data_IF_257067650828
#
_entry.id   IF_257067650828
#
_cell.length_a   1.000
_cell.length_b   1.000
_cell.length_c   1.000
_cell.angle_alpha   90.00
_cell.angle_beta   90.00
_cell.angle_gamma   90.00
#
_symmetry.space_group_name_H-M   'P 1'
#
loop_
_entity.id
_entity.type
_entity.pdbx_description
1 polymer ?
#
# COMPACT_ATOMS: atom_id res chain seq x y z
N UNK A 1 -20.26 -15.73 2.67
CA UNK A 1 -20.04 -16.09 1.35
C UNK A 1 -19.33 -17.29 1.75
N UNK A 2 -18.72 -18.22 0.55
CA UNK A 2 -18.12 -19.61 0.66
C UNK A 2 -16.33 -18.89 0.57
N UNK A 3 -16.26 -18.81 0.88
CA UNK A 3 -14.30 -18.32 0.80
C UNK A 3 -13.86 -19.66 0.38
N UNK A 4 -13.39 -20.08 -1.21
CA UNK A 4 -12.71 -21.41 -1.35
C UNK A 4 -11.44 -21.60 -0.49
N UNK A 5 -11.22 -22.74 -0.16
CA UNK A 5 -9.58 -23.27 0.33
C UNK A 5 -8.74 -22.48 0.50
N UNK A 6 -7.47 -22.00 0.61
CA UNK A 6 -6.05 -21.91 0.69
C UNK A 6 -5.01 -22.84 0.28
N UNK A 7 -5.67 -23.70 -0.92
CA UNK A 7 -4.94 -24.82 -1.26
C UNK A 7 -3.61 -24.51 -2.12
N UNK A 8 -2.40 -24.93 -1.85
CA UNK A 8 -0.91 -24.67 -2.54
C UNK A 8 -0.44 -23.80 -2.54
N UNK A 9 0.59 -23.04 -3.34
CA UNK A 9 1.68 -21.91 -3.17
C UNK A 9 0.81 -20.50 -3.46
N UNK A 10 1.34 -19.55 -2.72
CA UNK A 10 0.53 -18.30 -2.84
C UNK A 10 2.14 -17.29 -3.56
N UNK A 11 2.07 -16.88 -4.78
CA UNK A 11 2.94 -16.94 -4.95
C UNK A 11 2.79 -14.72 -4.68
N UNK A 12 4.36 -14.26 -4.20
CA UNK A 12 3.82 -12.62 -4.19
C UNK A 12 5.26 -11.88 -4.69
N UNK A 13 4.93 -11.66 -5.76
CA UNK A 13 5.32 -10.78 -6.79
C UNK A 13 5.52 -9.24 -5.88
N UNK A 14 6.81 -8.76 -5.53
CA UNK A 14 6.77 -7.75 -5.10
C UNK A 14 7.64 -6.77 -6.40
N UNK A 15 7.34 -5.52 -6.71
CA UNK A 15 7.86 -4.64 -7.34
C UNK A 15 8.49 -3.59 -6.64
N UNK A 16 9.60 -3.56 -6.69
CA UNK A 16 11.17 -3.09 -5.92
C UNK A 16 11.36 -4.13 -4.59
N UNK A 17 12.70 -4.32 -4.79
CA UNK A 17 13.60 -4.98 -3.88
C UNK A 17 14.11 -4.77 -2.89
N UNK A 18 13.63 -3.11 -2.14
CA UNK A 18 13.72 -2.42 -1.53
C UNK A 18 13.97 -2.69 0.11
N UNK A 19 13.85 -1.27 1.00
CA UNK A 19 14.11 -1.75 2.50
C UNK A 19 12.54 -1.58 2.42
N UNK A 20 11.61 -1.65 2.22
CA UNK A 20 9.90 -2.24 3.00
C UNK A 20 10.11 -3.80 2.16
N UNK A 21 10.84 -4.01 1.33
CA UNK A 21 10.36 -5.09 0.45
C UNK A 21 11.23 -6.39 1.40
N UNK A 22 12.42 -6.28 1.71
CA UNK A 22 13.37 -7.00 1.98
C UNK A 22 13.39 -7.32 3.89
N UNK A 23 12.91 -6.01 4.59
CA UNK A 23 12.06 -6.05 5.61
C UNK A 23 10.43 -6.94 5.68
N UNK A 24 9.98 -6.96 4.79
CA UNK A 24 8.75 -8.15 4.69
C UNK A 24 9.27 -9.59 4.71
N UNK A 25 9.72 -9.96 3.35
CA UNK A 25 10.76 -11.04 3.06
C UNK A 25 11.37 -11.53 4.18
N UNK A 26 12.17 -10.91 5.01
CA UNK A 26 12.97 -11.51 6.32
C UNK A 26 12.05 -11.61 7.21
N UNK A 27 11.42 -11.18 7.97
CA UNK A 27 10.03 -10.72 8.71
C UNK A 27 8.98 -12.15 8.02
N UNK A 28 8.72 -12.32 7.48
CA UNK A 28 7.93 -13.55 7.18
C UNK A 28 8.85 -14.76 7.21
N UNK A 29 10.22 -15.07 6.31
CA UNK A 29 11.36 -16.03 6.67
C UNK A 29 11.85 -16.69 7.92
N UNK A 30 11.62 -14.97 8.93
CA UNK A 30 12.13 -15.14 10.31
C UNK A 30 10.83 -15.80 11.32
N UNK A 31 9.82 -15.61 11.08
CA UNK A 31 8.25 -16.43 11.46
C UNK A 31 8.40 -17.35 11.28
N UNK A 32 8.76 -18.17 9.57
CA UNK A 32 8.39 -19.09 9.68
C UNK A 32 9.05 -20.30 10.69
N UNK A 33 10.40 -19.72 10.95
CA UNK A 33 11.34 -20.44 11.57
C UNK A 33 11.19 -19.81 13.06
N UNK A 34 10.24 -19.46 13.86
CA UNK A 34 10.00 -20.08 14.81
C UNK A 34 10.78 -18.52 15.69
N UNK A 35 11.94 -17.74 14.60
CA UNK A 35 12.52 -16.51 15.47
C UNK A 35 11.92 -15.13 15.48
N UNK A 36 11.26 -14.97 14.34
CA UNK A 36 10.23 -13.74 15.02
C UNK A 36 9.03 -14.03 14.56
N UNK A 37 8.48 -12.93 16.02
CA UNK A 37 6.47 -12.84 15.86
C UNK A 37 6.37 -11.92 14.97
N UNK A 38 4.91 -11.79 14.17
CA UNK A 38 5.06 -11.22 13.22
C UNK A 38 3.85 -9.85 13.45
N UNK A 39 4.40 -9.09 14.82
CA UNK A 39 3.99 -8.13 15.39
C UNK A 39 3.41 -6.66 14.74
N UNK A 40 2.70 -6.56 14.53
CA UNK A 40 2.05 -5.46 13.41
C UNK A 40 1.08 -6.12 12.58
N UNK A 41 1.32 -7.21 12.14
CA UNK A 41 0.12 -7.45 11.10
C UNK A 41 -1.02 -8.27 11.86
N UNK A 42 -1.98 -7.55 11.24
CA UNK A 42 -3.51 -8.01 11.49
C UNK A 42 -4.25 -9.53 11.37
N UNK A 43 -3.50 -9.82 10.60
CA UNK A 43 -4.33 -11.63 9.85
C UNK A 43 -3.35 -12.14 10.70
N UNK A 44 -2.10 -12.03 11.17
CA UNK A 44 -1.43 -13.04 12.00
C UNK A 44 -1.17 -12.78 13.32
N UNK A 45 -2.01 -11.31 14.72
CA UNK A 45 -1.84 -11.77 15.49
C UNK A 45 -2.89 -10.50 16.16
N UNK A 46 -3.80 -10.10 15.65
CA UNK A 46 -5.32 -9.99 16.01
C UNK A 46 -6.55 -10.28 16.15
N UNK A 47 -7.92 -10.15 16.41
CA UNK A 47 -8.66 -11.42 16.69
C UNK A 47 -9.80 -9.94 16.07
N UNK A 48 -10.95 -11.06 15.82
CA UNK A 48 -11.78 -10.18 15.50
C UNK A 48 -13.45 -10.37 16.68
N UNK A 49 -13.94 -9.87 17.45
CA UNK A 49 -14.57 -10.20 17.60
C UNK A 49 -16.62 -10.96 16.92
N UNK A 50 -16.93 -12.04 17.26
CA UNK A 50 -18.01 -12.38 16.44
C UNK A 50 -18.97 -12.65 17.51
N UNK A 51 -20.44 -12.47 17.22
CA UNK A 51 -21.48 -12.69 18.04
C UNK A 51 -21.69 -11.60 19.26
N UNK A 52 -22.58 -11.99 19.91
CA UNK A 52 -23.25 -10.61 21.01
C UNK A 52 -23.33 -10.88 22.64
N UNK A 53 -23.40 -11.06 23.08
CA UNK A 53 -23.56 -10.79 24.84
C UNK A 53 -23.13 -11.80 25.35
N UNK A 54 -23.75 -13.24 25.54
CA UNK A 54 -22.75 -14.19 25.85
C UNK A 54 -22.47 -15.09 25.39
N UNK A 55 -22.72 -15.02 23.95
CA UNK A 55 -22.02 -15.77 22.95
C UNK A 55 -20.99 -15.10 21.93
N UNK A 56 -20.31 -14.01 22.86
CA UNK A 56 -18.95 -13.20 21.97
C UNK A 56 -18.15 -14.31 22.38
N UNK A 57 -17.55 -13.74 21.64
CA UNK A 57 -16.36 -14.94 21.38
C UNK A 57 -15.41 -13.83 20.23
N UNK A 58 -13.63 -13.98 20.69
CA UNK A 58 -12.62 -13.41 19.95
C UNK A 58 -11.72 -14.38 19.27
N UNK A 59 -12.27 -14.54 17.45
CA UNK A 59 -11.46 -15.28 17.00
C UNK A 59 -10.30 -14.98 16.00
N UNK A 60 -9.43 -15.36 15.75
CA UNK A 60 -8.33 -15.31 14.84
C UNK A 60 -8.57 -15.26 13.06
N UNK A 61 -7.93 -14.25 12.58
CA UNK A 61 -8.81 -14.05 11.28
C UNK A 61 -8.51 -15.44 10.28
N UNK A 62 -7.46 -16.10 10.74
CA UNK A 62 -7.27 -17.38 10.38
C UNK A 62 -8.81 -18.62 10.74
N UNK A 63 -9.04 -18.25 11.77
CA UNK A 63 -10.18 -19.13 12.40
C UNK A 63 -11.98 -18.57 12.06
N UNK A 64 -11.70 -17.89 11.18
CA UNK A 64 -12.95 -17.21 10.29
C UNK A 64 -12.79 -17.50 9.07
N UNK A 65 -11.62 -17.12 8.19
CA UNK A 65 -11.22 -16.84 6.62
C UNK A 65 -10.53 -17.95 6.40
N UNK A 66 -10.71 -18.80 5.95
CA UNK A 66 -9.44 -19.69 4.91
C UNK A 66 -8.38 -18.90 4.66
N UNK A 67 -7.19 -18.60 5.11
CA UNK A 67 -5.79 -17.99 4.84
C UNK A 67 -4.68 -18.73 4.48
N UNK A 68 -4.13 -18.32 3.26
CA UNK A 68 -2.40 -18.95 2.85
C UNK A 68 -1.44 -19.19 4.22
N UNK A 69 -0.84 -19.30 4.63
CA UNK A 69 0.11 -20.16 5.51
C UNK A 69 1.45 -19.12 5.21
N UNK A 70 1.73 -19.01 6.12
CA UNK A 70 3.25 -18.10 5.80
C UNK A 70 4.24 -19.09 5.06
N UNK A 71 3.61 -20.26 5.35
CA UNK A 71 4.79 -21.08 4.69
C UNK A 71 4.49 -21.59 3.35
N UNK A 72 3.31 -21.34 2.86
CA UNK A 72 3.23 -21.38 1.42
C UNK A 72 3.64 -20.39 0.64
N UNK A 73 3.89 -19.29 1.15
CA UNK A 73 4.34 -18.12 0.09
C UNK A 73 5.37 -18.70 -0.42
N UNK A 74 5.59 -17.67 -1.68
CA UNK A 74 6.93 -17.78 -2.55
C UNK A 74 7.27 -15.97 -3.41
N UNK A 75 8.55 -15.51 -2.65
CA UNK A 75 8.60 -14.46 -3.07
C UNK A 75 9.25 -14.79 -4.47
N UNK A 76 9.05 -13.46 -4.95
CA UNK A 76 9.49 -12.91 -6.16
C UNK A 76 9.65 -11.84 -6.10
N UNK A 77 10.75 -10.80 -7.17
CA UNK A 77 10.84 -9.69 -7.35
C UNK A 77 11.16 -8.52 -8.52
N UNK A 78 11.42 -7.36 -9.04
CA UNK A 78 11.24 -6.66 -9.57
C UNK A 78 12.28 -5.45 -9.38
N UNK A 79 13.31 -5.28 -9.99
CA UNK A 79 13.93 -3.83 -9.58
C UNK A 79 15.14 -3.90 -10.54
N UNK A 80 15.42 -2.30 -10.71
CA UNK A 80 16.33 -1.55 -11.54
C UNK A 80 17.69 -1.75 -11.11
N UNK A 81 17.90 -2.77 -9.74
CA UNK A 81 19.38 -2.87 -8.88
C UNK A 81 19.51 -4.26 -9.29
N UNK A 82 20.81 -4.78 -9.68
CA UNK A 82 20.37 -6.72 -9.82
C UNK A 82 21.31 -7.27 -8.47
N UNK A 83 21.57 -6.38 -7.20
CA UNK A 83 21.34 -7.31 -5.97
C UNK A 83 20.24 -8.23 -5.41
N UNK A 84 20.41 -9.21 -5.09
CA UNK A 84 19.50 -10.46 -4.83
C UNK A 84 18.80 -9.83 -3.24
N UNK A 85 17.73 -10.15 -2.55
CA UNK A 85 17.35 -10.13 -1.49
C UNK A 85 18.21 -9.66 -0.09
N UNK A 86 18.76 -10.58 0.09
CA UNK A 86 20.27 -10.60 1.27
C UNK A 86 20.84 -9.39 1.15
N UNK A 87 21.61 -8.44 -0.15
CA UNK A 87 22.42 -7.76 -0.49
C UNK A 87 21.54 -6.67 -0.36
N UNK A 88 20.48 -6.69 -0.45
CA UNK A 88 19.39 -5.39 -0.65
C UNK A 88 19.35 -5.16 1.10
N UNK A 89 19.15 -5.96 1.46
CA UNK A 89 18.45 -6.07 2.78
C UNK A 89 20.17 -5.53 3.63
N UNK A 90 21.07 -6.01 3.65
CA UNK A 90 22.41 -5.47 3.85
C UNK A 90 22.15 -4.09 3.60
N UNK A 91 22.02 -3.59 2.53
CA UNK A 91 22.47 -2.55 2.14
C UNK A 91 21.33 -1.60 2.50
N UNK A 92 19.79 -1.51 2.69
CA UNK A 92 18.71 -0.79 3.40
C UNK A 92 19.34 -0.82 4.70
N UNK A 93 20.16 -1.21 5.78
CA UNK A 93 20.22 -0.68 7.24
C UNK A 93 18.83 -1.04 7.61
N UNK A 94 18.02 -1.17 7.48
CA UNK A 94 16.70 -1.44 8.44
C UNK A 94 16.47 -2.32 9.38
N UNK A 95 17.47 -3.54 9.24
CA UNK A 95 17.36 -5.04 9.93
C UNK A 95 19.22 -5.05 10.48
N UNK A 96 18.90 -5.38 11.31
CA UNK A 96 20.16 -5.95 12.31
C UNK A 96 20.91 -7.10 11.66
N UNK A 97 22.32 -7.52 11.19
CA UNK A 97 22.67 -8.40 11.10
C UNK A 97 22.43 -10.04 11.69
N UNK A 98 21.78 -9.69 12.91
CA UNK A 98 21.10 -10.65 13.72
C UNK A 98 19.60 -11.20 13.41
N UNK A 99 19.07 -10.44 12.57
CA UNK A 99 17.90 -10.74 11.91
C UNK A 99 17.67 -10.98 10.37
N UNK A 100 18.95 -10.81 9.40
CA UNK A 100 19.23 -10.96 8.28
C UNK A 100 19.68 -12.54 8.35
N UNK A 101 20.92 -12.38 9.02
CA UNK A 101 21.65 -13.90 8.90
C UNK A 101 21.46 -15.29 8.84
N UNK A 102 19.77 -15.39 9.63
CA UNK A 102 19.50 -16.49 10.12
C UNK A 102 18.37 -17.20 9.09
N UNK A 103 18.26 -15.75 7.51
CA UNK A 103 17.41 -16.11 6.77
C UNK A 103 17.77 -15.89 5.68
N UNK A 104 19.84 -15.98 5.20
CA UNK A 104 20.47 -15.50 4.50
C UNK A 104 20.35 -16.29 3.21
N UNK A 105 20.29 -17.48 3.50
CA UNK A 105 20.00 -18.51 2.21
C UNK A 105 19.00 -18.23 1.39
N UNK A 106 17.73 -18.61 1.92
CA UNK A 106 16.75 -17.89 1.56
C UNK A 106 16.47 -16.49 0.83
N UNK A 107 17.29 -15.47 1.23
CA UNK A 107 17.13 -14.12 0.73
C UNK A 107 17.86 -14.17 -0.51
N UNK A 108 19.00 -14.56 -0.50
CA UNK A 108 20.09 -14.49 -1.30
C UNK A 108 19.79 -15.41 -2.70
N UNK A 109 18.55 -16.26 -2.23
CA UNK A 109 18.11 -16.91 -3.44
C UNK A 109 16.88 -16.29 -4.33
N UNK A 110 16.69 -15.36 -3.58
CA UNK A 110 15.74 -14.31 -4.45
C UNK A 110 16.58 -13.24 -5.11
N UNK A 111 16.41 -13.46 -6.32
CA UNK A 111 16.92 -12.18 -7.06
C UNK A 111 15.87 -11.33 -8.00
N UNK A 112 16.23 -10.26 -8.12
CA UNK A 112 15.26 -9.10 -8.83
C UNK A 112 15.45 -9.90 -10.49
N UNK A 113 13.82 -10.16 -11.32
CA UNK A 113 14.10 -9.98 -12.36
C UNK A 113 14.76 -8.55 -12.75
N UNK A 114 14.73 -8.29 -14.30
CA UNK A 114 14.66 -6.48 -15.27
C UNK A 114 13.39 -6.26 -14.48
N UNK A 115 13.55 -4.52 -14.51
CA UNK A 115 12.21 -4.37 -14.34
C UNK A 115 11.92 -3.10 -15.45
N UNK A 116 10.42 -3.25 -15.23
CA UNK A 116 10.25 -2.55 -16.83
C UNK A 116 10.14 -1.14 -15.81
N UNK A 117 10.95 -0.21 -16.35
CA UNK A 117 11.53 1.43 -16.05
C UNK A 117 11.16 2.17 -16.42
N UNK A 118 11.05 3.39 -16.41
CA UNK A 118 11.28 4.68 -17.25
C UNK A 118 12.05 5.62 -15.99
N UNK A 119 13.25 6.10 -16.69
CA UNK A 119 13.76 6.70 -15.84
C UNK A 119 13.42 8.28 -15.88
N UNK A 120 12.62 9.10 -16.72
CA UNK A 120 11.78 9.95 -16.63
C UNK A 120 11.07 9.99 -15.59
N UNK A 121 10.64 9.24 -14.90
CA UNK A 121 9.33 8.90 -13.81
C UNK A 121 9.74 8.63 -12.57
N UNK A 122 11.22 8.21 -12.22
CA UNK A 122 12.06 8.07 -11.22
C UNK A 122 13.28 8.74 -11.40
N UNK A 123 13.93 9.88 -12.02
CA UNK A 123 15.19 10.69 -11.84
C UNK A 123 16.29 10.78 -11.61
N UNK A 124 16.33 9.94 -10.04
CA UNK A 124 17.05 10.02 -8.84
C UNK A 124 17.52 8.57 -9.19
N UNK A 125 17.02 7.22 -9.60
CA UNK A 125 16.71 6.34 -9.65
C UNK A 125 18.11 5.79 -11.05
N UNK A 126 19.73 5.05 -10.80
CA UNK A 126 20.40 4.92 -11.81
C UNK A 126 20.50 3.80 -11.71
N UNK A 127 20.39 2.43 -11.70
CA UNK A 127 20.08 1.63 -11.79
C UNK A 127 19.66 0.97 -13.06
N UNK A 128 20.43 -0.29 -13.75
CA UNK A 128 21.30 -0.88 -14.87
C UNK A 128 19.85 -2.23 -15.25
N UNK A 129 19.67 -2.73 -14.35
CA UNK A 129 18.59 -4.19 -14.21
C UNK A 129 17.38 -3.86 -14.71
N UNK A 130 17.29 -3.10 -15.81
CA UNK A 130 15.73 -2.58 -16.53
C UNK A 130 15.95 -3.46 -17.91
N UNK A 131 14.02 -3.71 -18.36
CA UNK A 131 14.30 -4.45 -19.76
C UNK A 131 14.38 -3.83 -20.91
N UNK A 132 14.59 -3.70 -21.93
CA UNK A 132 14.53 -3.71 -23.08
C UNK A 132 14.02 -3.18 -24.01
N UNK A 133 12.36 -2.58 -23.52
CA UNK A 133 11.12 -2.52 -24.31
C UNK A 133 11.35 -1.19 -25.25
N UNK A 134 10.93 -1.45 -26.55
CA UNK A 134 10.58 0.01 -27.33
C UNK A 134 9.43 0.71 -26.57
N UNK A 135 8.43 0.14 -26.49
CA UNK A 135 6.89 0.52 -26.17
C UNK A 135 6.33 0.31 -24.35
N UNK A 136 5.07 0.96 -24.47
CA UNK A 136 4.58 0.43 -23.15
C UNK A 136 4.01 -0.76 -22.90
N UNK A 137 3.64 -1.30 -24.52
CA UNK A 137 2.71 -2.44 -24.15
C UNK A 137 4.17 -3.51 -24.80
N UNK A 138 4.80 -3.31 -25.02
CA UNK A 138 6.35 -4.15 -25.29
C UNK A 138 6.71 -4.13 -23.75
N UNK A 139 6.41 -3.44 -22.53
CA UNK A 139 6.47 -3.41 -21.34
C UNK A 139 5.28 -4.97 -20.44
N UNK A 140 4.36 -4.25 -20.79
CA UNK A 140 3.48 -5.60 -20.16
C UNK A 140 3.49 -6.88 -20.94
N UNK A 141 3.83 -7.12 -21.93
CA UNK A 141 4.30 -8.26 -22.51
C UNK A 141 5.15 -9.46 -21.75
N UNK A 142 6.26 -8.22 -21.62
CA UNK A 142 7.55 -8.69 -20.89
C UNK A 142 7.31 -9.18 -19.25
N UNK A 143 6.24 -8.00 -18.48
CA UNK A 143 5.97 -8.49 -17.16
C UNK A 143 5.14 -9.58 -17.21
N UNK A 144 4.25 -9.92 -18.55
CA UNK A 144 3.26 -10.86 -18.33
C UNK A 144 3.65 -12.13 -18.40
N UNK A 145 4.80 -12.00 -18.84
CA UNK A 145 5.55 -13.62 -19.43
C UNK A 145 6.63 -13.60 -17.95
N UNK A 146 7.25 -12.37 -17.40
CA UNK A 146 7.54 -12.55 -16.51
C UNK A 146 6.85 -13.21 -15.50
N UNK A 147 5.28 -12.97 -15.10
CA UNK A 147 4.54 -13.40 -13.93
C UNK A 147 4.24 -14.87 -14.16
N UNK A 148 4.18 -15.48 -15.55
CA UNK A 148 3.99 -16.77 -16.31
C UNK A 148 5.09 -17.69 -15.92
N UNK A 149 5.97 -17.49 -16.55
CA UNK A 149 7.48 -17.77 -16.08
C UNK A 149 7.81 -17.86 -14.44
N UNK A 150 7.22 -17.42 -13.59
CA UNK A 150 7.26 -17.01 -11.70
C UNK A 150 6.94 -18.15 -11.10
N UNK A 151 5.22 -18.20 -12.13
CA UNK A 151 4.30 -18.55 -11.37
C UNK A 151 4.66 -20.43 -11.64
N UNK A 152 5.23 -20.91 -13.04
CA UNK A 152 5.12 -22.15 -13.40
C UNK A 152 6.52 -22.58 -12.92
N UNK A 153 8.30 -21.54 -12.49
CA UNK A 153 9.14 -22.05 -12.39
C UNK A 153 9.16 -22.62 -10.44
N UNK A 154 8.08 -21.74 -9.99
CA UNK A 154 7.34 -21.54 -8.22
C UNK A 154 6.62 -22.67 -7.92
N UNK A 155 5.73 -23.11 -9.40
CA UNK A 155 4.54 -23.62 -9.37
C UNK A 155 3.77 -23.12 -8.09
N UNK A 156 3.08 -21.95 -8.50
CA UNK A 156 2.53 -21.10 -7.97
C UNK A 156 0.94 -21.25 -8.10
N UNK A 157 -0.07 -21.90 -6.99
CA UNK A 157 -1.46 -21.62 -7.58
C UNK A 157 -1.58 -20.27 -8.24
N UNK A 158 -1.60 -19.49 -6.84
CA UNK A 158 -1.80 -18.29 -7.04
C UNK A 158 -0.66 -16.95 -6.71
N UNK A 159 -0.82 -16.25 -7.26
CA UNK A 159 -0.16 -15.13 -7.35
C UNK A 159 -0.62 -13.62 -6.82
N UNK A 160 -0.14 -12.72 -6.08
CA UNK A 160 -0.20 -11.23 -6.01
C UNK A 160 0.58 -10.88 -6.15
N UNK A 161 0.62 -9.25 -7.08
CA UNK A 161 1.15 -8.47 -7.38
C UNK A 161 1.19 -7.23 -6.46
N UNK A 162 2.00 -6.87 -5.84
CA UNK A 162 2.21 -5.68 -5.06
C UNK A 162 3.58 -4.94 -5.37
N UNK A 163 3.28 -3.72 -5.42
CA UNK A 163 3.71 -2.27 -5.50
C UNK A 163 4.59 -1.57 -4.15
N UNK A 164 6.13 -1.97 -3.99
CA UNK A 164 6.50 -1.59 -3.13
C UNK A 164 8.14 -0.80 -3.28
N UNK A 165 7.75 -0.16 -4.64
CA UNK A 165 9.24 0.59 -5.31
C UNK A 165 8.72 2.03 -5.10
N UNK A 166 10.04 3.03 -5.55
CA UNK A 166 9.47 4.13 -5.20
C UNK A 166 8.73 5.29 -6.06
N UNK A 167 8.28 5.84 -5.44
CA UNK A 167 7.12 7.14 -5.95
C UNK A 167 7.70 7.68 -7.47
N UNK A 168 6.58 7.44 -8.41
CA UNK A 168 6.47 8.15 -9.96
C UNK A 168 6.64 9.51 -9.68
N UNK A 169 6.62 10.13 -10.89
CA UNK A 169 6.16 11.39 -11.06
C UNK A 169 4.45 11.03 -10.92
N UNK A 170 3.90 12.43 -10.58
CA UNK A 170 2.19 12.58 -10.95
C UNK A 170 1.79 12.46 -12.36
N UNK A 171 0.76 11.70 -12.38
CA UNK A 171 0.36 11.48 -14.16
C UNK A 171 -1.04 12.25 -13.75
N UNK A 172 -1.45 13.02 -13.72
CA UNK A 172 -3.27 13.04 -13.77
C UNK A 172 -3.58 12.20 -14.89
N UNK A 173 -4.91 12.04 -13.94
CA UNK A 173 -6.19 11.36 -14.49
C UNK A 173 -6.56 12.47 -15.85
N UNK A 174 -6.37 11.55 -17.39
CA UNK A 174 -7.14 12.29 -18.29
C UNK A 174 -7.94 11.55 -19.05
N UNK A 175 -9.32 11.60 -19.00
CA UNK A 175 -10.37 11.20 -19.92
C UNK A 175 -9.93 10.16 -21.06
N UNK A 176 -9.08 11.21 -21.71
CA UNK A 176 -8.95 11.01 -23.29
C UNK A 176 -8.32 9.35 -23.18
N UNK A 177 -7.25 9.08 -22.33
CA UNK A 177 -6.45 8.02 -22.40
C UNK A 177 -6.50 7.08 -21.37
N UNK A 178 -7.34 7.26 -19.76
CA UNK A 178 -7.38 6.73 -18.83
C UNK A 178 -9.20 6.03 -17.82
N UNK A 179 -9.82 6.83 -19.02
CA UNK A 179 -11.28 6.87 -19.40
C UNK A 179 -11.85 4.88 -19.49
N UNK A 180 -11.79 4.34 -20.17
CA UNK A 180 -11.66 3.14 -20.80
C UNK A 180 -10.65 2.29 -20.88
N UNK A 181 -10.56 0.92 -21.07
CA UNK A 181 -9.71 -0.08 -21.26
C UNK A 181 -8.78 0.31 -23.00
N UNK A 182 -10.35 0.56 -23.85
CA UNK A 182 -9.49 0.03 -25.20
C UNK A 182 -8.89 1.71 -25.22
N UNK A 183 -9.09 2.49 -24.68
CA UNK A 183 -7.90 4.34 -24.44
C UNK A 183 -7.21 3.59 -24.06
N UNK A 184 -6.97 2.93 -23.06
CA UNK A 184 -5.38 2.92 -22.43
C UNK A 184 -4.58 1.76 -23.14
N UNK A 185 -5.02 0.84 -23.42
CA UNK A 185 -4.05 -0.47 -24.56
C UNK A 185 -3.92 0.72 -25.97
N UNK A 186 -4.87 1.72 -26.74
CA UNK A 186 -4.08 2.24 -27.34
C UNK A 186 -3.01 3.27 -27.39
N UNK A 187 -2.95 3.78 -25.92
CA UNK A 187 -1.94 4.18 -25.58
C UNK A 187 -1.35 3.73 -25.45
N UNK A 188 -0.84 2.62 -24.43
CA UNK A 188 0.44 1.44 -24.25
C UNK A 188 1.06 1.33 -25.85
N UNK A 189 0.19 1.22 -26.89
CA UNK A 189 1.15 0.65 -27.99
C UNK A 189 1.29 1.52 -28.84
N UNK A 190 0.62 2.92 -28.64
CA UNK A 190 1.55 4.04 -29.58
C UNK A 190 2.23 4.33 -28.73
N UNK A 191 3.12 3.66 -27.26
CA UNK A 191 4.27 3.97 -26.75
C UNK A 191 3.71 5.88 -26.00
N UNK A 192 2.82 5.53 -25.58
CA UNK A 192 2.29 7.83 -24.66
C UNK A 192 3.68 7.03 -23.91
N UNK A 193 4.77 8.00 -23.68
CA UNK A 193 5.10 7.99 -22.73
C UNK A 193 4.90 9.15 -21.22
N UNK A 194 3.77 10.07 -21.91
CA UNK A 194 3.02 11.23 -21.06
C UNK A 194 2.12 10.64 -19.87
N UNK A 195 1.01 9.69 -20.20
CA UNK A 195 0.08 9.51 -19.67
C UNK A 195 -0.04 8.26 -19.17
N UNK A 196 1.02 7.23 -19.58
CA UNK A 196 0.98 6.10 -19.47
C UNK A 196 2.25 5.51 -17.90
N UNK A 197 2.45 5.88 -17.28
CA UNK A 197 3.32 4.97 -16.41
C UNK A 197 3.69 3.78 -16.44
N UNK A 198 4.72 3.54 -16.19
CA UNK A 198 5.93 2.29 -15.72
C UNK A 198 4.58 1.08 -14.66
N UNK A 199 4.38 2.32 -13.63
CA UNK A 199 3.49 1.09 -12.56
C UNK A 199 1.79 0.79 -13.57
N UNK A 200 1.34 1.68 -14.23
CA UNK A 200 0.12 0.92 -15.37
C UNK A 200 0.39 -0.31 -15.85
N UNK A 201 1.61 -0.15 -16.44
CA UNK A 201 1.70 -1.31 -16.96
C UNK A 201 2.22 -2.82 -16.21
N UNK A 202 2.50 -2.63 -14.83
CA UNK A 202 2.57 -3.49 -14.10
C UNK A 202 1.23 -4.08 -13.34
N UNK A 203 0.23 -3.04 -13.24
CA UNK A 203 -1.25 -2.93 -12.75
C UNK A 203 -1.86 -4.03 -14.01
N UNK A 204 -1.52 -3.41 -15.03
CA UNK A 204 -2.09 -4.00 -16.53
C UNK A 204 -1.84 -5.71 -16.41
N UNK A 205 -0.61 -5.85 -16.72
CA UNK A 205 0.02 -7.28 -16.43
C UNK A 205 -0.65 -7.97 -15.62
N UNK A 206 -0.24 -7.61 -14.35
CA UNK A 206 -0.68 -8.50 -13.12
C UNK A 206 -2.24 -9.03 -13.32
N UNK A 207 -3.40 -7.64 -13.63
CA UNK A 207 -4.30 -8.02 -14.16
C UNK A 207 -5.19 -9.52 -15.13
N UNK A 208 -4.11 -9.25 -16.17
CA UNK A 208 -4.50 -10.12 -17.53
C UNK A 208 -4.34 -11.57 -17.32
N UNK A 209 -2.58 -11.54 -16.14
CA UNK A 209 -2.54 -13.14 -15.51
C UNK A 209 -2.84 -13.35 -14.27
N UNK A 210 -4.36 -12.45 -14.07
CA UNK A 210 -5.37 -13.23 -12.92
C UNK A 210 -4.23 -13.06 -11.56
N UNK A 211 -4.19 -12.02 -11.18
CA UNK A 211 -3.13 -11.43 -10.16
C UNK A 211 -4.08 -10.35 -9.70
N UNK A 212 -4.50 -10.48 -8.21
CA UNK A 212 -4.76 -9.08 -7.63
C UNK A 212 -3.45 -8.37 -7.50
N UNK A 213 -3.87 -7.10 -7.88
CA UNK A 213 -2.80 -5.70 -8.04
C UNK A 213 -2.96 -4.94 -6.82
N UNK A 214 -2.02 -4.87 -5.99
CA UNK A 214 -1.68 -3.66 -4.75
C UNK A 214 -0.57 -2.45 -5.18
N UNK A 215 -1.22 -1.08 -5.33
CA UNK A 215 -0.77 -0.19 -5.11
C UNK A 215 0.16 1.04 -3.85
N UNK A 216 1.34 -0.08 -3.27
CA UNK A 216 2.01 0.51 -2.10
C UNK A 216 2.63 1.76 -1.66
N UNK A 217 2.64 2.77 -3.63
CA UNK A 217 3.52 3.90 -3.22
C UNK A 217 1.77 4.91 -3.61
N UNK A 218 1.94 6.19 -3.82
CA UNK A 218 1.25 7.35 -4.25
C UNK A 218 0.70 7.42 -5.89
N UNK A 219 1.42 6.34 -6.01
CA UNK A 219 1.37 6.66 -7.70
C UNK A 219 -0.14 6.61 -8.12
N UNK A 220 -0.77 7.51 -9.38
CA UNK A 220 -2.16 7.14 -9.73
C UNK A 220 -2.36 6.14 -10.43
N UNK A 221 -1.93 5.03 -10.52
CA UNK A 221 -2.01 3.72 -11.34
C UNK A 221 -3.42 3.22 -11.07
N UNK A 222 -3.33 2.78 -9.93
CA UNK A 222 -4.75 2.45 -9.43
C UNK A 222 -6.47 3.49 -9.53
N UNK A 223 -6.16 4.75 -9.98
CA UNK A 223 -6.80 5.59 -9.81
C UNK A 223 -7.55 6.06 -11.25
N UNK A 224 -7.35 5.12 -12.28
CA UNK A 224 -8.27 5.50 -13.67
C UNK A 224 -9.24 4.26 -13.58
N UNK A 225 -10.33 4.76 -14.14
CA UNK A 225 -11.42 3.96 -14.66
C UNK A 225 -10.99 2.74 -15.39
N UNK A 226 -9.71 2.74 -16.28
CA UNK A 226 -9.75 1.87 -17.35
C UNK A 226 -9.00 0.05 -16.60
N UNK A 227 -8.63 0.72 -15.05
CA UNK A 227 -7.62 -0.12 -14.52
C UNK A 227 -9.19 -0.95 -14.55
N UNK A 228 -9.96 -0.26 -13.60
CA UNK A 228 -11.07 -0.73 -12.31
C UNK A 228 -11.83 -1.37 -13.92
N UNK A 229 -12.21 -1.10 -14.73
CA UNK A 229 -12.77 -2.02 -16.09
C UNK A 229 -11.86 -3.14 -16.24
N UNK A 230 -10.91 -3.46 -16.21
CA UNK A 230 -10.19 -4.34 -16.26
C UNK A 230 -10.16 -5.45 -15.49
N UNK A 231 -9.58 -4.60 -13.87
CA UNK A 231 -10.10 -5.92 -12.81
C UNK A 231 -11.39 -6.46 -12.54
N UNK A 232 -12.56 -5.90 -13.09
CA UNK A 232 -13.83 -6.49 -12.87
C UNK A 232 -13.89 -7.56 -14.09
N UNK A 233 -13.31 -7.53 -15.35
CA UNK A 233 -13.27 -8.00 -16.66
C UNK A 233 -12.55 -9.46 -16.06
N UNK A 234 -11.35 -9.09 -15.52
CA UNK A 234 -9.84 -10.54 -14.92
C UNK A 234 -10.88 -11.07 -13.47
N UNK A 235 -12.27 -10.38 -12.82
CA UNK A 235 -12.32 -10.85 -11.48
C UNK A 235 -11.49 -10.95 -10.78
N UNK A 236 -10.13 -10.01 -11.00
CA UNK A 236 -9.58 -9.60 -9.63
C UNK A 236 -9.13 -8.36 -8.57
N UNK A 237 -9.36 -8.65 -7.19
CA UNK A 237 -9.58 -7.70 -6.58
C UNK A 237 -8.10 -6.60 -7.37
N UNK A 238 -8.32 -5.33 -6.32
CA UNK A 238 -7.02 -4.46 -6.86
C UNK A 238 -7.51 -3.25 -5.53
N UNK A 239 -6.48 -3.09 -4.91
CA UNK A 239 -6.61 -2.17 -3.78
C UNK A 239 -5.21 -1.15 -3.85
N UNK A 240 -5.27 -0.16 -3.54
CA UNK A 240 -4.19 1.45 -3.64
C UNK A 240 -5.15 2.35 -2.57
N UNK A 241 -4.31 3.37 -2.41
CA UNK A 241 -2.69 3.86 -2.12
C UNK A 241 -1.96 4.09 -1.12
N UNK A 242 -0.83 3.96 -1.69
CA UNK A 242 -0.02 4.30 -0.28
C UNK A 242 0.28 3.90 1.42
N UNK A 243 1.71 2.74 1.50
CA UNK A 243 1.26 2.29 2.73
C UNK A 243 1.37 3.08 3.71
N UNK A 244 -0.13 2.99 4.98
CA UNK A 244 -0.32 4.07 6.07
C UNK A 244 0.71 3.85 7.25
N UNK A 245 1.67 3.94 6.82
CA UNK A 245 2.67 4.73 8.05
C UNK A 245 2.61 6.21 8.64
N UNK A 246 3.47 6.11 9.48
CA UNK A 246 4.38 7.45 9.89
C UNK A 246 2.68 8.88 10.41
N UNK A 247 2.85 9.81 9.79
CA UNK A 247 2.22 10.96 9.96
C UNK A 247 0.88 10.74 9.80
N UNK A 248 0.68 9.96 8.40
CA UNK A 248 -0.89 9.57 8.20
C UNK A 248 -1.27 8.84 8.78
N UNK A 249 -0.72 7.83 9.43
CA UNK A 249 -1.46 6.85 10.66
C UNK A 249 -1.78 8.22 11.75
N UNK A 250 -0.97 8.65 11.89
CA UNK A 250 -1.49 10.12 13.06
C UNK A 250 -2.48 10.51 12.33
N UNK A 251 -2.39 11.09 12.06
CA UNK A 251 -3.54 11.90 10.87
C UNK A 251 -4.95 11.14 10.88
N UNK A 252 -5.17 10.01 10.59
CA UNK A 252 -6.33 9.45 10.37
C UNK A 252 -6.58 9.07 11.80
N UNK A 253 -5.69 8.79 12.53
CA UNK A 253 -6.77 8.27 14.00
C UNK A 253 -6.77 9.53 14.75
N UNK A 254 -5.62 10.75 15.01
CA UNK A 254 -6.37 11.92 15.71
C UNK A 254 -6.90 13.10 15.41
N UNK A 255 -7.39 13.26 14.00
CA UNK A 255 -8.43 14.09 13.67
C UNK A 255 -9.76 14.07 13.67
N UNK A 256 -10.14 12.36 13.66
CA UNK A 256 -10.94 11.78 14.38
C UNK A 256 -12.07 12.37 15.70
N UNK A 257 -10.50 12.52 16.66
CA UNK A 257 -10.79 12.83 17.95
C UNK A 257 -11.07 14.47 17.93
N UNK A 258 -10.54 15.24 17.33
CA UNK A 258 -10.52 16.54 17.35
C UNK A 258 -11.92 16.65 16.77
N UNK A 259 -12.69 16.32 15.54
CA UNK A 259 -13.92 16.17 15.35
C UNK A 259 -15.12 16.01 16.37
N UNK A 260 -14.89 14.40 16.94
CA UNK A 260 -15.60 14.00 17.67
C UNK A 260 -16.22 14.58 19.00
N UNK A 261 -14.60 15.46 19.20
CA UNK A 261 -14.66 16.46 20.63
C UNK A 261 -15.49 17.42 19.79
N UNK A 262 -16.01 18.46 18.70
CA UNK A 262 -16.50 19.24 18.19
C UNK A 262 -15.26 20.31 18.23
N UNK A 263 -14.10 20.01 18.23
CA UNK A 263 -12.95 21.20 18.03
C UNK A 263 -12.77 21.46 17.45
N UNK A 264 -12.22 23.06 16.65
CA UNK A 264 -11.52 23.79 15.63
C UNK A 264 -10.82 23.49 15.43
N UNK A 265 -9.99 23.57 14.01
CA UNK A 265 -8.75 23.28 13.41
C UNK A 265 -8.12 24.54 12.64
N UNK A 266 -7.48 24.88 13.09
CA UNK A 266 -6.64 26.37 12.76
C UNK A 266 -5.53 25.90 11.46
N UNK A 267 -4.64 24.60 12.21
CA UNK A 267 -3.56 24.36 11.49
C UNK A 267 -3.53 22.92 11.63
N UNK A 268 -2.58 22.78 10.73
CA UNK A 268 -2.17 21.64 11.20
C UNK A 268 -0.63 21.24 9.97
N UNK A 269 0.57 21.44 10.80
CA UNK A 269 1.49 21.58 9.80
C UNK A 269 2.43 20.40 10.49
N UNK A 270 3.05 19.56 9.15
CA UNK A 270 3.68 17.96 9.07
C UNK A 270 5.11 18.46 8.69
N UNK A 271 6.16 17.75 8.84
CA UNK A 271 7.55 17.78 8.69
C UNK A 271 7.84 16.28 8.95
N UNK A 272 8.76 15.81 8.26
CA UNK A 272 9.62 14.89 8.05
C UNK A 272 10.73 14.81 7.57
N UNK A 273 11.90 14.11 8.43
CA UNK A 273 13.25 13.39 7.80
C UNK A 273 13.46 12.11 7.65
N UNK A 274 13.69 12.02 6.53
CA UNK A 274 14.07 10.36 5.84
C UNK A 274 15.16 10.33 5.30
N UNK A 275 15.90 9.65 5.31
CA UNK A 275 17.35 9.83 4.80
C UNK A 275 17.74 8.12 3.91
N UNK A 276 16.60 7.10 3.35
CA UNK A 276 16.60 5.99 2.80
C UNK A 276 16.63 6.69 1.19
N UNK A 277 16.21 5.16 0.53
CA UNK A 277 15.79 5.77 -1.10
C UNK A 277 14.70 6.65 -1.28
N UNK A 278 13.79 6.45 -0.59
CA UNK A 278 12.21 7.15 -1.04
C UNK A 278 12.27 8.26 -0.53
N UNK A 279 13.00 8.68 0.28
CA UNK A 279 13.45 10.48 0.63
C UNK A 279 14.34 10.89 -0.44
N UNK A 280 15.60 10.12 -1.35
CA UNK A 280 16.32 10.68 -1.82
C UNK A 280 15.02 10.71 -3.46
N UNK A 281 14.49 9.67 -3.60
CA UNK A 281 13.56 9.71 -4.68
C UNK A 281 12.61 11.20 -4.60
N UNK A 282 12.10 11.67 -3.14
CA UNK A 282 11.27 12.53 -3.40
C UNK A 282 11.26 14.13 -2.61
N UNK A 283 13.26 14.09 -2.76
CA UNK A 283 14.16 15.55 -2.66
C UNK A 283 13.48 15.76 -4.26
N UNK A 284 13.28 14.95 -5.58
CA UNK A 284 12.72 15.70 -6.39
C UNK A 284 11.60 16.04 -6.49
N UNK A 285 11.12 17.51 -6.76
CA UNK A 285 10.19 18.17 -6.45
C UNK A 285 8.86 17.15 -7.24
N UNK A 286 9.31 16.90 -8.80
CA UNK A 286 7.77 16.19 -9.47
C UNK A 286 7.62 14.77 -8.54
N UNK A 287 8.52 13.78 -8.36
CA UNK A 287 8.08 12.95 -7.27
C UNK A 287 7.87 13.26 -6.17
N UNK A 288 7.63 14.59 -5.11
CA UNK A 288 7.16 14.91 -4.16
C UNK A 288 6.11 15.41 -4.58
N UNK A 289 5.27 15.77 -5.37
CA UNK A 289 3.91 16.18 -5.73
C UNK A 289 3.15 14.96 -5.90
N UNK A 290 3.50 14.39 -5.68
CA UNK A 290 2.72 12.70 -5.70
C UNK A 290 2.41 12.41 -4.33
N UNK A 291 3.23 12.47 -3.72
CA UNK A 291 3.11 12.29 -2.09
C UNK A 291 2.41 13.60 -1.14
N UNK A 292 2.78 14.89 -1.84
CA UNK A 292 1.84 16.01 -1.28
C UNK A 292 0.19 15.98 -1.48
N UNK A 293 0.03 15.29 -3.00
CA UNK A 293 -1.20 15.38 -2.82
C UNK A 293 -2.28 14.12 -2.07
N UNK A 294 -1.54 13.27 -1.96
CA UNK A 294 -1.63 12.06 -1.31
C UNK A 294 -1.93 12.29 0.33
N UNK A 295 -0.82 13.19 0.80
CA UNK A 295 -0.65 13.35 2.35
C UNK A 295 -1.95 14.24 2.52
N UNK A 296 -2.23 15.60 1.68
CA UNK A 296 -3.36 16.38 2.24
C UNK A 296 -4.49 16.04 1.76
N UNK A 297 -5.46 15.41 1.10
CA UNK A 297 -6.04 14.91 1.23
C UNK A 297 -6.92 14.08 2.70
N UNK A 298 -5.86 13.53 3.16
CA UNK A 298 -6.55 12.81 4.94
C UNK A 298 -7.20 13.59 5.36
N UNK A 299 -6.84 14.87 5.59
CA UNK A 299 -7.51 15.73 6.61
C UNK A 299 -8.98 16.16 6.37
N UNK A 300 -8.74 16.55 5.07
CA UNK A 300 -10.31 17.33 4.26
C UNK A 300 -11.11 16.62 4.10
N UNK A 301 -11.26 15.09 4.08
CA UNK A 301 -11.81 14.11 4.33
C UNK A 301 -12.56 13.65 5.32
N UNK A 302 -11.94 14.49 6.84
CA UNK A 302 -12.18 13.89 8.20
C UNK A 302 -12.71 14.99 8.83
N UNK A 303 -12.05 16.17 8.42
CA UNK A 303 -12.53 18.05 8.94
C UNK A 303 -13.29 18.31 7.96
N UNK A 304 -14.18 18.26 7.67
CA UNK A 304 -14.96 18.61 6.31
C UNK A 304 -15.47 20.05 6.38
N UNK A 305 -14.77 21.25 5.50
CA UNK A 305 -15.31 22.63 5.92
C UNK A 305 -16.85 22.74 5.22
N UNK A 306 -17.44 21.92 4.58
CA UNK A 306 -18.70 22.24 4.29
C UNK A 306 -19.74 21.82 5.66
N UNK A 307 -19.47 20.71 6.30
CA UNK A 307 -20.00 20.06 7.48
C UNK A 307 -20.49 20.73 8.48
N UNK A 308 -18.95 21.63 8.43
CA UNK A 308 -18.66 22.41 10.01
C UNK A 308 -17.85 23.95 9.80
N UNK A 309 -18.20 24.83 8.88
CA UNK A 309 -17.19 26.10 8.48
C UNK A 309 -16.72 26.81 9.38
N UNK A 310 -17.15 26.67 10.36
CA UNK A 310 -16.76 27.60 11.86
C UNK A 310 -15.72 27.13 12.29
N UNK A 311 -15.52 25.43 12.46
CA UNK A 311 -14.73 24.22 12.82
C UNK A 311 -13.89 23.95 11.88
N UNK A 312 -13.63 24.08 10.35
CA UNK A 312 -12.81 23.43 9.40
C UNK A 312 -13.03 24.22 8.57
N UNK A 313 -13.34 25.74 8.26
CA UNK A 313 -13.33 26.27 7.15
C UNK A 313 -12.59 26.89 6.38
N UNK A 314 -11.01 26.99 7.59
CA UNK A 314 -9.88 27.88 7.48
C UNK A 314 -8.60 26.93 7.59
N UNK A 315 -8.72 25.76 7.50
CA UNK A 315 -7.13 25.03 8.07
C UNK A 315 -6.36 25.45 7.15
N UNK A 316 -5.43 25.97 7.97
CA UNK A 316 -3.77 25.88 6.92
C UNK A 316 -3.07 24.32 7.54
N UNK A 317 -3.36 23.63 6.51
CA UNK A 317 -2.79 22.39 5.60
C UNK A 317 -1.32 22.15 5.29
N UNK A 318 -0.60 22.17 5.83
CA UNK A 318 1.16 22.15 5.28
C UNK A 318 1.90 20.98 5.50
N UNK A 319 2.33 20.35 4.09
CA UNK A 319 3.36 19.03 4.42
C UNK A 319 4.67 19.57 3.65
N UNK A 320 5.85 18.99 4.96
CA UNK A 320 7.45 18.84 4.12
C UNK A 320 7.86 17.60 4.54
N UNK A 321 8.77 17.14 3.87
CA UNK A 321 9.70 16.32 3.47
C UNK A 321 11.13 16.39 3.19
N UNK A 322 12.27 16.23 3.67
CA UNK A 322 13.11 16.66 3.85
C UNK A 322 14.22 15.41 3.66
N UNK A 323 14.98 15.28 2.57
CA UNK A 323 16.09 13.81 2.41
C UNK A 323 17.09 14.58 3.35
N UNK A 324 17.45 13.43 4.27
CA UNK A 324 18.90 13.42 5.70
C UNK A 324 19.35 12.32 5.29
N UNK A 325 20.85 12.15 4.49
CA UNK A 325 21.12 10.70 4.97
C UNK A 325 21.43 10.02 5.76
N UNK A 326 21.92 10.82 7.18
CA UNK A 326 22.27 10.36 8.37
C UNK A 326 20.63 9.44 9.35
N UNK A 327 19.99 9.89 8.40
CA UNK A 327 18.76 9.24 9.36
C UNK A 327 18.36 7.79 8.59
N UNK A 328 18.72 7.27 7.44
CA UNK A 328 18.57 5.97 6.80
C UNK A 328 17.27 6.15 6.71
N UNK A 329 16.94 4.52 7.20
CA UNK A 329 15.26 4.18 7.56
C UNK A 329 14.45 4.74 8.74
N UNK A 330 15.19 5.48 9.59
CA UNK A 330 14.81 6.20 11.18
C UNK A 330 14.16 7.84 10.39
N UNK A 331 12.80 7.89 10.28
CA UNK A 331 11.78 8.37 9.87
C UNK A 331 11.23 9.71 10.66
N UNK A 332 11.72 10.58 11.13
CA UNK A 332 11.59 11.39 12.22
C UNK A 332 10.21 12.69 11.61
N UNK A 333 8.91 12.77 12.24
CA UNK A 333 7.99 13.22 11.91
C UNK A 333 7.66 14.49 12.98
N UNK A 334 7.97 15.62 12.67
CA UNK A 334 7.28 16.68 13.55
C UNK A 334 5.28 17.14 13.13
N UNK A 335 4.56 16.72 13.85
CA UNK A 335 3.23 17.54 13.64
C UNK A 335 2.97 18.61 14.74
N UNK A 336 2.80 19.77 14.02
CA UNK A 336 2.36 20.64 15.02
C UNK A 336 0.66 21.64 14.44
N UNK A 337 0.04 20.98 15.45
CA UNK A 337 -1.58 20.98 15.37
C UNK A 337 -2.16 21.98 16.26
N UNK A 338 -2.42 23.31 15.85
CA UNK A 338 -2.98 24.45 16.01
C UNK A 338 -4.86 24.13 16.40
N UNK A 339 -5.01 24.10 17.80
CA UNK A 339 -7.11 23.58 17.56
C UNK A 339 -7.40 24.83 18.09
N UNK A 340 -8.70 24.77 18.65
CA UNK A 340 -9.27 25.86 19.30
C UNK A 340 -10.58 25.19 19.75
N UNK A 341 -10.69 25.78 21.05
CA UNK A 341 -12.14 25.23 21.65
C UNK A 341 -13.13 26.35 22.20
N UNK A 342 -13.82 26.31 23.60
CA UNK A 342 -14.70 27.14 23.60
C UNK A 342 -14.42 28.69 23.53
N UNK A 343 -15.22 29.13 22.87
CA UNK A 343 -14.99 30.92 23.31
C UNK A 343 -14.01 31.18 21.92
N UNK A 344 -13.73 30.30 21.22
CA UNK A 344 -12.37 30.23 20.59
C UNK A 344 -10.98 30.12 21.02
N UNK A 345 -10.91 30.21 22.23
CA UNK A 345 -9.32 29.99 22.95
C UNK A 345 -8.48 28.71 22.05
N UNK A 346 -7.10 29.52 21.61
CA UNK A 346 -6.58 28.37 21.06
C UNK A 346 -5.58 27.55 22.14
N UNK A 347 -5.49 26.71 21.64
CA UNK A 347 -4.72 25.50 21.92
C UNK A 347 -3.60 24.85 21.13
N UNK A 348 -2.36 23.94 21.29
CA UNK A 348 -1.52 23.63 20.30
C UNK A 348 -1.14 22.30 21.27
N UNK A 349 -1.54 21.19 20.05
CA UNK A 349 -0.73 20.01 20.77
C UNK A 349 0.17 19.92 19.21
N UNK A 350 1.07 19.35 20.03
CA UNK A 350 2.83 18.43 19.41
C UNK A 350 3.67 17.28 19.30
N UNK A 351 3.10 16.42 18.10
CA UNK A 351 3.75 15.84 17.72
C UNK A 351 4.89 15.02 17.63
N UNK A 352 5.70 14.19 17.98
CA UNK A 352 7.03 14.04 17.75
C UNK A 352 7.04 12.46 17.57
N UNK A 353 7.69 11.82 16.65
CA UNK A 353 7.32 10.42 15.85
C UNK A 353 8.29 10.01 15.31
N UNK A 354 9.83 9.52 16.03
CA UNK A 354 10.89 8.68 15.64
C UNK A 354 10.71 7.32 15.23
N UNK A 355 9.86 7.16 13.98
CA UNK A 355 9.03 5.52 13.44
C UNK A 355 10.36 5.05 12.38
N UNK A 356 10.64 3.35 12.36
CA UNK A 356 11.18 2.93 10.88
C UNK A 356 10.13 2.92 10.05
N UNK A 357 10.12 3.70 9.18
CA UNK A 357 9.25 3.27 7.99
C UNK A 357 9.00 2.01 7.60
N UNK A 358 10.08 1.11 6.78
CA UNK A 358 9.83 -0.08 6.43
C UNK A 358 9.37 -0.77 7.37
N UNK A 359 10.11 -0.90 8.80
CA UNK A 359 9.53 -1.79 9.76
C UNK A 359 8.01 -1.66 10.09
N UNK A 360 7.50 0.11 9.85
CA UNK A 360 5.77 -0.30 9.78
C UNK A 360 5.05 -0.86 8.57
N UNK A 361 5.89 -0.72 7.43
CA UNK A 361 5.43 -1.03 5.93
C UNK A 361 5.31 -2.56 6.18
N UNK A 362 5.85 -3.33 6.34
CA UNK A 362 6.27 -4.52 5.93
C UNK A 362 5.08 -5.65 6.39
N UNK A 363 4.65 -5.36 7.66
CA UNK A 363 3.06 -5.91 8.03
C UNK A 363 1.88 -5.72 7.74
N UNK A 364 1.43 -4.30 6.60
CA UNK A 364 0.64 -4.10 6.08
C UNK A 364 0.80 -4.59 4.51
N UNK A 365 2.04 -5.19 4.29
CA UNK A 365 2.25 -5.72 3.07
C UNK A 365 1.84 -7.24 2.92
N UNK A 366 2.29 -7.89 3.86
CA UNK A 366 2.08 -8.95 4.43
C UNK A 366 0.37 -9.14 4.78
N UNK A 367 -0.51 -8.29 5.16
CA UNK A 367 -1.74 -8.09 5.46
C UNK A 367 -2.29 -8.10 3.65
N UNK A 368 -1.89 -6.74 3.35
CA UNK A 368 -2.92 -6.58 2.15
C UNK A 368 -2.54 -7.72 0.62
N UNK A 369 -1.29 -8.18 0.80
CA UNK A 369 -1.54 -9.79 -0.08
C UNK A 369 -2.03 -11.03 0.11
N UNK A 370 -2.16 -11.08 1.73
CA UNK A 370 -3.18 -12.03 2.28
C UNK A 370 -4.63 -11.86 2.13
N UNK A 371 -4.98 -10.55 2.35
CA UNK A 371 -6.58 -10.18 2.27
C UNK A 371 -7.00 -9.97 0.88
N UNK A 372 -5.61 -9.56 -0.05
CA UNK A 372 -6.08 -9.60 -1.53
C UNK A 372 -6.23 -11.23 -2.29
N UNK A 373 -5.47 -12.03 -1.62
CA UNK A 373 -5.94 -13.46 -2.17
C UNK A 373 -7.18 -14.05 -1.98
N UNK A 374 -7.16 -13.85 -0.43
CA UNK A 374 -8.71 -14.22 0.05
C UNK A 374 -9.85 -13.52 -0.28
N UNK A 375 -9.77 -12.02 -0.71
CA UNK A 375 -10.66 -11.23 -1.71
C UNK A 375 -11.23 -11.83 -3.04
N UNK A 376 -10.12 -12.44 -3.76
CA UNK A 376 -10.26 -13.39 -4.85
C UNK A 376 -10.64 -14.67 -4.86
N UNK A 377 -10.65 -15.78 -4.18
CA UNK A 377 -10.80 -16.56 -3.44
C UNK A 377 -12.66 -16.68 -3.23
N UNK A 378 -12.52 -15.38 -2.65
CA UNK A 378 -14.22 -14.86 -2.05
C UNK A 378 -15.33 -14.84 -3.56
N UNK A 379 -14.39 -14.37 -4.49
CA UNK A 379 -14.95 -13.50 -5.56
C UNK A 379 -15.48 -12.26 -5.47
N UNK A 380 -14.55 -11.59 -4.49
CA UNK A 380 -14.04 -10.17 -4.22
C UNK A 380 -13.20 -9.49 -5.75
N UNK A 381 -13.91 -8.57 -6.56
CA UNK A 381 -13.11 -8.18 -7.92
C UNK A 381 -13.57 -6.67 -7.43
N UNK A 382 -12.50 -5.83 -8.84
CA UNK A 382 -12.76 -4.70 -8.40
C UNK A 382 -11.71 -3.93 -7.28
N UNK A 383 -12.79 -2.53 -6.91
CA UNK A 383 -11.98 -1.89 -5.56
C UNK A 383 -12.32 -2.12 -4.39
N UNK A 384 -11.27 -2.88 -3.97
CA UNK A 384 -11.38 -3.57 -2.11
C UNK A 384 -11.32 -2.31 -1.07
N UNK A 385 -12.47 -1.60 -0.66
CA UNK A 385 -12.80 -0.72 -0.14
C UNK A 385 -12.08 -1.07 1.68
N UNK A 386 -12.57 -2.80 1.61
CA UNK A 386 -12.18 -2.44 3.40
C UNK A 386 -10.65 -2.95 3.53
N UNK A 387 -9.62 -2.52 2.33
CA UNK A 387 -8.21 -2.97 2.72
C UNK A 387 -7.80 -1.06 2.63
N UNK A 388 -8.82 -0.12 2.93
CA UNK A 388 -8.43 0.97 3.10
C UNK A 388 -7.53 1.38 4.42
N UNK A 389 -8.21 0.64 5.95
CA UNK A 389 -7.43 0.45 6.76
C UNK A 389 -5.94 0.80 6.65
N UNK A 390 -4.75 -0.38 5.59
CA UNK A 390 -4.04 0.05 5.36
C UNK A 390 -3.53 0.73 4.77
N UNK A 391 -4.04 1.95 4.07
CA UNK A 391 -3.60 2.96 2.98
C UNK A 391 -3.65 4.38 3.20
N UNK A 392 -2.89 5.44 2.88
CA UNK A 392 -3.16 6.40 3.54
C UNK A 392 -4.27 7.18 2.20
N UNK A 393 -3.96 7.07 1.33
CA UNK A 393 -5.13 7.35 -0.08
C UNK A 393 -6.19 6.51 -0.86
N UNK A 394 -7.11 6.09 0.05
CA UNK A 394 -7.50 5.16 -0.19
C UNK A 394 -8.47 5.42 -1.67
N UNK A 395 -8.52 3.83 -2.46
CA UNK A 395 -9.53 4.28 -3.65
C UNK A 395 -10.83 4.30 -2.95
N UNK A 396 -11.57 4.94 -4.36
CA UNK A 396 -12.81 5.01 -3.93
C UNK A 396 -13.44 5.10 -5.91
N UNK A 397 -14.20 5.15 -5.89
CA UNK A 397 -15.00 5.42 -7.49
C UNK A 397 -15.12 6.63 -7.47
N UNK A 398 -14.56 7.92 -8.06
CA UNK A 398 -14.80 9.17 -8.38
C UNK A 398 -15.77 9.45 -9.11
N UNK A 399 -16.21 8.37 -10.21
CA UNK A 399 -16.96 8.85 -11.25
C UNK A 399 -18.62 8.54 -10.87
N UNK A 400 -18.65 7.70 -9.73
CA UNK A 400 -19.80 7.58 -9.09
C UNK A 400 -20.27 8.57 -7.54
N UNK A 401 -18.75 9.57 -7.51
CA UNK A 401 -19.26 11.32 -6.70
C UNK A 401 -19.14 9.99 -5.27
N UNK A 402 -18.27 9.29 -4.86
CA UNK A 402 -17.46 8.53 -3.41
C UNK A 402 -17.16 9.36 -3.26
N UNK A 403 -16.55 9.29 -2.03
CA UNK A 403 -15.57 9.87 -1.15
C UNK A 403 -14.41 8.80 -0.65
N UNK A 404 -13.22 9.02 -0.50
CA UNK A 404 -12.56 7.88 0.19
C UNK A 404 -12.50 8.24 2.12
N UNK A 405 -13.05 7.24 2.53
CA UNK A 405 -12.72 6.75 3.94
C UNK A 405 -11.23 7.09 4.49
N UNK A 406 -11.23 8.41 5.27
CA UNK A 406 -9.84 8.34 5.68
C UNK A 406 -10.31 8.28 7.31
N UNK A 407 -10.92 8.28 8.04
CA UNK A 407 -11.03 7.88 9.33
C UNK A 407 -10.82 6.32 9.98
N UNK A 408 -9.60 6.40 10.75
CA UNK A 408 -8.97 5.24 11.11
C UNK A 408 -10.23 3.64 11.61
N UNK A 409 -10.73 4.40 12.39
CA UNK A 409 -12.22 3.89 13.53
C UNK A 409 -13.13 3.30 12.33
N UNK A 410 -13.26 4.23 11.46
CA UNK A 410 -13.94 3.73 10.48
C UNK A 410 -13.56 2.46 9.52
N UNK A 411 -12.63 2.80 8.91
CA UNK A 411 -11.81 1.89 8.22
C UNK A 411 -11.39 0.49 8.88
N UNK A 412 -11.26 1.28 10.19
CA UNK A 412 -11.41 -0.32 11.38
C UNK A 412 -12.35 -1.25 11.28
N UNK A 413 -13.59 -0.37 10.97
CA UNK A 413 -14.86 -1.04 11.24
C UNK A 413 -15.03 -2.26 9.86
N UNK A 414 -14.94 -1.57 9.06
CA UNK A 414 -15.07 -1.86 7.08
C UNK A 414 -14.37 -3.07 7.10
N UNK A 415 -12.81 -3.18 7.55
CA UNK A 415 -12.17 -4.16 7.81
C UNK A 415 -12.36 -5.42 8.21
N UNK A 416 -12.66 -5.47 9.79
CA UNK A 416 -13.48 -6.48 10.18
C UNK A 416 -15.08 -6.68 9.84
N UNK A 417 -15.95 -6.00 9.26
CA UNK A 417 -16.70 -6.34 8.89
C UNK A 417 -17.03 -7.33 7.66
N UNK A 418 -15.80 -7.18 6.60
CA UNK A 418 -15.78 -7.38 5.58
C UNK A 418 -14.75 -8.90 5.61
N UNK A 419 -14.48 -8.85 7.00
CA UNK A 419 -13.58 -10.53 6.85
C UNK A 419 -15.01 -11.49 7.73
N UNK A 420 -15.84 -10.43 8.43
CA UNK A 420 -17.01 -10.76 9.66
C UNK A 420 -18.26 -12.16 8.50
N UNK A 421 -18.27 -10.63 7.68
CA UNK A 421 -19.30 -11.18 6.41
C UNK A 421 -18.84 -12.50 5.15
N UNK A 422 -17.27 -12.60 5.21
CA UNK A 422 -16.17 -13.37 4.31
C UNK A 422 -16.72 -14.74 5.34
N UNK A 423 -16.26 -14.75 6.61
CA UNK A 423 -16.82 -15.92 7.06
C UNK A 423 -18.45 -16.38 7.53
N UNK A 424 -19.17 -15.91 6.99
CA UNK A 424 -20.59 -16.51 7.48
C UNK A 424 -21.13 -15.52 9.11
N UNK A 425 -20.07 -14.47 8.96
CA UNK A 425 -20.95 -13.80 10.49
C UNK A 425 -21.16 -12.57 10.03
N UNK A 426 -22.64 -11.93 11.02
CA UNK A 426 -22.64 -10.42 10.40
C UNK A 426 -22.38 -9.66 10.96
N UNK A 427 -22.23 -8.37 10.51
CA UNK A 427 -21.90 -7.42 10.70
C UNK A 427 -21.83 -6.70 12.09
N UNK A 428 -20.91 -6.26 12.26
CA UNK A 428 -21.12 -5.23 13.93
C UNK A 428 -20.31 -3.98 14.22
N UNK A 429 -21.58 -3.13 14.38
CA UNK A 429 -21.55 -1.51 14.66
C UNK A 429 -20.10 -1.21 15.37
N UNK A 430 -20.21 -1.58 16.59
CA UNK A 430 -18.97 -1.51 18.00
C UNK A 430 -17.59 -1.82 17.06
N UNK A 431 -17.06 -1.03 18.19
CA UNK A 431 -15.43 -0.76 17.67
C UNK A 431 -15.33 -2.21 18.82
N UNK A 432 -13.91 -3.36 18.01
CA UNK A 432 -13.66 -4.33 18.40
C UNK A 432 -12.53 -4.19 19.90
#
# INVERSE_FOLDING_TARGET
>A
MDVKPAEGRLGVLVVGCGAVATTFMTGVLMARKGLAKPIGSMTQYDKIRVGHGADKQYLHYKDIIPMADLRDLVFGTWDVYPQNAYQAAVYAEVLKAKDIEPVRDELMAIKPMKAAFDKNYAKRLDGDNVKDCKTRWDMVEALRADIRDFKEREQCDRVVVIWAASTEIYVPYDAAYHKTLDQLQAAMKADDREHIAPSMCYAYAALEERCPFIMGAPNTTVDIPAIWELAEKTHMPIAGKDFKTGQTLVKSGFAPIIKTRNLGLAGWFSTNILGNRDGLVLDEPANFHTKEVSKLSTLETICKPEEQPDLYGNIYHKVRINYYPPRNDDKEGWDNIDIFGWMGYPMQIKINFLCRDSILAAPLLLDLVLLSDVAARAGRYGIQRFLSFFLKSPMHDFTQGEEPVNNLFEQYTILKNAIREMGGYAADEEID
#
